data_IF_880788285439
#
_entry.id   IF_880788285439
#
_cell.length_a   1.000
_cell.length_b   1.000
_cell.length_c   1.000
_cell.angle_alpha   90.00
_cell.angle_beta   90.00
_cell.angle_gamma   90.00
#
_symmetry.space_group_name_H-M   'P 1'
#
loop_
_entity.id
_entity.type
_entity.pdbx_description
1 polymer ?
#
# COMPACT_ATOMS: atom_id res chain seq x y z
N UNK A 1 60.57 26.20 -59.33
CA UNK A 1 59.78 25.07 -59.24
C UNK A 1 58.48 25.79 -58.83
N UNK A 2 57.26 25.54 -59.23
CA UNK A 2 55.84 26.79 -58.70
C UNK A 2 55.59 25.27 -58.19
N UNK A 3 55.13 25.61 -56.71
CA UNK A 3 54.55 24.85 -55.25
C UNK A 3 52.97 24.31 -56.59
N UNK A 4 52.47 22.89 -56.17
CA UNK A 4 51.37 22.80 -57.05
C UNK A 4 50.26 23.56 -55.87
N UNK A 5 49.37 24.22 -56.38
CA UNK A 5 47.95 24.52 -55.99
C UNK A 5 47.34 23.15 -55.09
N UNK A 6 47.28 23.63 -53.70
CA UNK A 6 46.98 23.45 -53.08
C UNK A 6 45.02 23.69 -52.71
N UNK A 7 44.52 23.52 -53.77
CA UNK A 7 43.05 23.30 -53.28
C UNK A 7 42.32 22.56 -54.50
N UNK A 8 41.67 21.78 -54.34
CA UNK A 8 41.00 20.74 -55.01
C UNK A 8 39.16 20.74 -55.02
N UNK A 9 39.14 21.77 -53.61
CA UNK A 9 37.46 21.53 -53.17
C UNK A 9 36.93 23.29 -53.11
N UNK A 10 35.87 23.26 -54.31
CA UNK A 10 35.42 24.55 -53.86
C UNK A 10 34.86 25.02 -53.11
N UNK A 11 34.28 26.10 -52.73
CA UNK A 11 33.70 26.99 -51.43
C UNK A 11 32.33 26.43 -50.86
N UNK A 12 31.51 25.96 -52.04
CA UNK A 12 30.24 25.36 -51.69
C UNK A 12 30.72 24.11 -51.21
N UNK A 13 31.39 23.43 -51.86
CA UNK A 13 31.94 21.75 -50.83
C UNK A 13 32.12 21.86 -49.73
N UNK A 14 32.89 22.79 -49.15
CA UNK A 14 33.48 23.57 -47.94
C UNK A 14 31.99 23.70 -47.20
N UNK A 15 31.49 24.49 -47.48
CA UNK A 15 30.09 25.16 -46.83
C UNK A 15 29.32 23.50 -46.62
N UNK A 16 29.00 23.05 -47.53
CA UNK A 16 28.23 21.56 -47.07
C UNK A 16 28.99 20.71 -45.94
N UNK A 17 30.18 20.63 -46.30
CA UNK A 17 30.81 19.71 -45.08
C UNK A 17 30.75 20.88 -43.98
N UNK A 18 30.50 21.90 -43.82
CA UNK A 18 30.12 22.33 -42.23
C UNK A 18 29.10 21.89 -41.88
N UNK A 19 28.04 22.04 -42.57
CA UNK A 19 26.23 22.23 -42.33
C UNK A 19 26.11 20.34 -42.13
N UNK A 20 27.00 19.58 -43.08
CA UNK A 20 26.45 18.42 -42.52
C UNK A 20 27.14 18.01 -41.28
N UNK A 21 28.24 18.41 -41.49
CA UNK A 21 28.97 18.33 -39.38
C UNK A 21 27.91 19.19 -38.31
N UNK A 22 27.40 19.58 -38.40
CA UNK A 22 26.40 20.35 -37.35
C UNK A 22 25.18 19.32 -36.82
N UNK A 23 24.81 18.61 -38.07
CA UNK A 23 23.74 17.88 -38.56
C UNK A 23 24.25 16.75 -37.76
N UNK A 24 25.36 16.21 -37.97
CA UNK A 24 25.67 15.02 -37.64
C UNK A 24 25.83 15.26 -36.18
N UNK A 25 26.81 16.11 -35.73
CA UNK A 25 27.09 16.34 -34.47
C UNK A 25 25.57 16.83 -33.40
N UNK A 26 24.52 17.29 -33.93
CA UNK A 26 23.31 17.46 -33.32
C UNK A 26 22.76 16.32 -32.86
N UNK A 27 22.96 15.13 -34.27
CA UNK A 27 21.87 13.64 -34.23
C UNK A 27 22.59 13.06 -33.01
N UNK A 28 23.76 12.81 -33.70
CA UNK A 28 24.42 11.64 -32.35
C UNK A 28 25.06 11.73 -31.10
N UNK A 29 24.65 13.00 -30.79
CA UNK A 29 25.30 14.06 -29.69
C UNK A 29 26.69 13.63 -29.23
N UNK A 30 28.02 13.54 -30.13
CA UNK A 30 29.44 13.50 -29.98
C UNK A 30 30.02 14.52 -29.17
N UNK A 31 29.25 15.65 -28.96
CA UNK A 31 30.28 16.74 -28.32
C UNK A 31 28.94 17.17 -27.40
N UNK A 32 29.86 17.41 -25.81
CA UNK A 32 28.46 17.91 -25.40
C UNK A 32 28.50 19.19 -25.45
N UNK A 33 29.16 19.92 -26.29
CA UNK A 33 28.84 21.90 -26.59
C UNK A 33 29.63 21.73 -28.02
N UNK A 34 28.50 21.29 -28.36
CA UNK A 34 28.78 22.24 -30.25
C UNK A 34 28.73 23.55 -30.49
N UNK A 35 30.64 23.43 -30.88
CA UNK A 35 31.20 25.19 -30.94
C UNK A 35 31.59 25.00 -32.65
N UNK A 36 32.03 26.11 -33.45
CA UNK A 36 32.38 26.46 -34.57
C UNK A 36 33.77 25.70 -34.79
N UNK A 37 34.75 25.37 -33.60
CA UNK A 37 35.74 24.61 -33.83
C UNK A 37 35.04 23.03 -33.69
N UNK A 38 34.33 22.42 -32.96
CA UNK A 38 33.95 21.45 -33.09
C UNK A 38 33.68 21.15 -34.39
N UNK A 39 32.58 21.58 -35.22
CA UNK A 39 31.92 21.37 -36.05
C UNK A 39 32.79 21.57 -37.27
N UNK A 40 33.78 22.28 -37.24
CA UNK A 40 35.43 22.04 -38.36
C UNK A 40 35.92 20.75 -38.21
N UNK A 41 36.35 20.21 -36.68
CA UNK A 41 37.16 19.46 -36.59
C UNK A 41 36.37 18.00 -37.01
N UNK A 42 35.11 17.61 -37.11
CA UNK A 42 34.35 16.68 -37.72
C UNK A 42 33.36 16.82 -39.00
N UNK A 43 33.95 17.89 -39.27
CA UNK A 43 33.73 18.55 -40.73
C UNK A 43 34.66 17.19 -41.82
N UNK A 44 33.92 16.52 -42.47
CA UNK A 44 35.18 16.26 -43.84
C UNK A 44 34.34 16.23 -45.33
N UNK A 45 35.13 16.23 -46.25
CA UNK A 45 34.89 16.36 -47.74
C UNK A 45 34.72 15.23 -48.28
N UNK A 46 33.32 15.00 -48.90
CA UNK A 46 32.86 13.91 -50.04
C UNK A 46 33.70 13.19 -49.92
N UNK A 47 35.32 12.93 -50.11
CA UNK A 47 36.34 12.47 -50.45
C UNK A 47 36.98 11.92 -49.19
N UNK A 48 36.12 11.84 -48.13
CA UNK A 48 36.73 11.61 -46.55
C UNK A 48 38.15 12.55 -46.04
N UNK A 49 38.57 13.18 -47.08
CA UNK A 49 38.82 14.73 -46.27
C UNK A 49 38.99 15.25 -45.33
N UNK A 50 39.45 15.87 -44.08
CA UNK A 50 39.03 16.72 -43.36
C UNK A 50 39.39 18.01 -43.66
N UNK A 51 38.16 18.87 -42.91
CA UNK A 51 37.90 20.59 -43.36
C UNK A 51 39.43 21.19 -42.77
N UNK A 52 39.75 21.92 -43.29
CA UNK A 52 41.10 22.85 -42.73
C UNK A 52 40.83 23.45 -41.27
N UNK A 53 41.33 23.64 -40.34
CA UNK A 53 40.89 24.77 -39.30
C UNK A 53 40.92 26.11 -39.37
N UNK A 54 41.56 25.97 -40.30
CA UNK A 54 42.28 27.59 -40.40
C UNK A 54 41.56 28.42 -41.72
N UNK A 55 41.02 27.75 -42.78
CA UNK A 55 39.66 27.80 -43.49
C UNK A 55 38.80 28.77 -43.49
N UNK A 56 38.16 28.40 -42.63
CA UNK A 56 36.99 29.68 -42.11
C UNK A 56 36.98 31.06 -41.48
N UNK A 57 38.36 31.15 -40.92
CA UNK A 57 39.18 32.40 -40.43
C UNK A 57 39.94 32.87 -41.31
N UNK A 58 39.85 32.71 -43.24
CA UNK A 58 40.60 33.02 -43.31
C UNK A 58 40.28 34.55 -43.73
N UNK A 59 41.68 35.34 -43.69
CA UNK A 59 40.96 36.79 -44.51
C UNK A 59 41.46 37.44 -45.46
N UNK A 60 40.44 38.66 -45.84
CA UNK A 60 41.47 39.43 -47.10
C UNK A 60 42.35 40.08 -47.10
N UNK A 61 43.29 41.12 -47.80
CA UNK A 61 44.09 41.88 -47.71
C UNK A 61 43.76 42.66 -46.79
N UNK A 62 42.08 43.52 -46.72
CA UNK A 62 41.95 44.32 -45.86
C UNK A 62 41.25 43.95 -44.28
N UNK A 63 41.85 42.80 -43.99
CA UNK A 63 41.30 42.19 -42.87
C UNK A 63 40.47 41.54 -42.51
N UNK A 64 39.33 41.65 -43.43
CA UNK A 64 37.95 41.29 -43.19
C UNK A 64 37.85 39.73 -43.58
N UNK A 65 37.22 38.84 -42.70
CA UNK A 65 36.81 37.19 -43.06
C UNK A 65 35.90 37.00 -44.41
N UNK A 66 36.93 35.99 -45.18
CA UNK A 66 36.61 35.75 -46.42
C UNK A 66 35.09 35.15 -46.25
N UNK A 67 34.95 34.36 -44.87
CA UNK A 67 33.29 33.89 -45.01
C UNK A 67 32.84 34.45 -43.96
N UNK A 68 32.70 35.59 -43.81
CA UNK A 68 32.30 36.32 -42.46
C UNK A 68 30.93 36.12 -42.50
N UNK A 69 29.71 36.09 -43.52
CA UNK A 69 28.54 35.80 -43.88
C UNK A 69 27.86 33.77 -43.64
N UNK A 70 28.76 33.25 -44.05
CA UNK A 70 28.67 31.81 -43.77
C UNK A 70 29.16 31.64 -42.08
N UNK A 71 29.94 31.86 -41.82
CA UNK A 71 29.85 32.18 -40.07
C UNK A 71 29.04 32.65 -39.50
N UNK A 72 28.38 33.47 -39.53
CA UNK A 72 27.05 33.83 -38.77
C UNK A 72 25.88 33.17 -38.92
N UNK A 73 25.94 32.10 -40.18
CA UNK A 73 24.70 30.99 -40.31
C UNK A 73 25.17 30.04 -40.02
N UNK A 74 26.21 29.53 -39.70
CA UNK A 74 26.87 28.53 -38.98
C UNK A 74 26.55 28.61 -37.51
N UNK A 75 26.69 29.89 -37.02
CA UNK A 75 26.61 30.13 -35.78
C UNK A 75 24.61 29.91 -35.15
N UNK A 76 24.03 30.08 -36.49
CA UNK A 76 22.87 30.16 -36.16
C UNK A 76 22.24 29.16 -36.01
N UNK A 77 22.90 27.88 -37.30
CA UNK A 77 22.49 26.51 -37.26
C UNK A 77 22.99 25.85 -36.30
N UNK A 78 24.14 25.93 -35.70
CA UNK A 78 24.28 25.67 -34.34
C UNK A 78 23.65 25.93 -32.97
N UNK A 79 23.40 26.58 -33.05
CA UNK A 79 22.41 27.88 -32.02
C UNK A 79 20.83 26.84 -32.01
N UNK A 80 20.62 26.68 -33.45
CA UNK A 80 19.30 26.16 -33.21
C UNK A 80 18.97 24.33 -32.97
N UNK A 81 20.60 24.24 -33.26
CA UNK A 81 20.68 22.29 -33.37
C UNK A 81 20.83 22.30 -31.22
N UNK A 82 22.16 23.27 -30.65
CA UNK A 82 21.93 22.76 -29.40
C UNK A 82 20.98 23.29 -28.45
N UNK A 83 19.84 23.61 -28.80
CA UNK A 83 18.44 24.52 -28.07
C UNK A 83 17.62 23.13 -28.44
N UNK A 84 17.30 22.22 -29.46
CA UNK A 84 16.78 21.41 -29.54
C UNK A 84 17.26 20.07 -28.98
N UNK A 85 18.65 20.24 -28.49
CA UNK A 85 18.91 18.67 -28.05
C UNK A 85 18.70 19.23 -26.51
N UNK A 86 18.84 20.03 -26.23
CA UNK A 86 18.86 20.35 -24.58
C UNK A 86 17.10 20.10 -23.97
N UNK A 87 16.19 20.54 -24.82
CA UNK A 87 14.83 20.02 -24.99
C UNK A 87 14.45 18.48 -24.74
N UNK A 88 15.14 17.87 -25.95
CA UNK A 88 15.24 16.61 -25.90
C UNK A 88 15.60 16.01 -23.97
N UNK A 89 16.98 16.11 -23.84
CA UNK A 89 17.64 15.45 -22.53
C UNK A 89 16.60 16.33 -21.81
N UNK A 90 15.61 16.76 -21.26
CA UNK A 90 15.29 17.27 -20.06
C UNK A 90 14.05 16.39 -19.92
N UNK A 91 13.46 16.44 -21.67
CA UNK A 91 12.08 15.48 -21.50
C UNK A 91 12.59 14.04 -20.91
N UNK A 92 13.67 13.11 -21.44
CA UNK A 92 13.95 12.01 -21.43
C UNK A 92 14.03 11.72 -20.00
N UNK A 93 15.25 12.56 -19.50
CA UNK A 93 15.04 12.56 -17.45
C UNK A 93 13.66 12.65 -16.69
N UNK A 94 12.79 13.90 -17.65
CA UNK A 94 11.53 13.84 -16.45
C UNK A 94 10.48 12.56 -16.53
N UNK A 95 10.90 11.72 -17.76
CA UNK A 95 9.95 10.78 -18.21
C UNK A 95 10.33 9.34 -17.09
N UNK A 96 11.69 9.20 -17.18
CA UNK A 96 12.58 8.41 -16.62
C UNK A 96 12.23 8.32 -14.79
N UNK A 97 12.05 9.73 -14.38
CA UNK A 97 11.99 9.93 -13.10
C UNK A 97 10.14 9.61 -12.87
N UNK A 98 9.49 10.11 -13.75
CA UNK A 98 7.79 9.40 -13.07
C UNK A 98 7.67 8.04 -13.87
N UNK A 99 8.66 7.27 -14.38
CA UNK A 99 8.25 6.12 -13.89
C UNK A 99 8.85 5.10 -13.04
N UNK A 100 10.00 5.40 -12.17
CA UNK A 100 10.44 5.46 -11.05
C UNK A 100 9.68 5.72 -9.81
N UNK A 101 8.51 6.85 -10.03
CA UNK A 101 7.95 7.38 -8.91
C UNK A 101 6.24 6.47 -9.41
N UNK A 102 5.98 5.72 -10.01
CA UNK A 102 4.61 4.94 -10.55
C UNK A 102 5.51 3.61 -9.90
N UNK A 103 6.26 3.17 -9.98
CA UNK A 103 6.80 1.59 -9.58
C UNK A 103 6.56 1.80 -8.50
N UNK A 104 7.25 2.98 -7.51
CA UNK A 104 7.15 3.11 -6.14
C UNK A 104 5.78 3.28 -5.50
N UNK A 105 4.67 3.86 -6.53
CA UNK A 105 3.31 3.90 -5.88
C UNK A 105 2.18 2.55 -5.92
N UNK A 106 3.09 2.07 -6.54
CA UNK A 106 2.19 0.65 -6.85
C UNK A 106 2.58 -0.34 -6.11
N UNK A 107 4.27 -0.36 -5.74
CA UNK A 107 4.67 -1.32 -4.67
C UNK A 107 4.09 -0.99 -3.25
N UNK A 108 3.68 0.15 -2.82
CA UNK A 108 3.35 0.97 -1.59
C UNK A 108 1.71 0.30 -1.71
N UNK A 109 1.05 0.60 -2.94
CA UNK A 109 -0.19 0.29 -2.79
C UNK A 109 -0.34 -1.22 -2.84
N UNK A 110 0.54 -1.63 -3.32
CA UNK A 110 0.11 -3.37 -2.94
C UNK A 110 0.24 -4.06 -1.42
N UNK A 111 1.23 -2.78 -0.67
CA UNK A 111 1.25 -3.25 0.79
C UNK A 111 0.84 -3.08 1.06
N UNK A 112 -0.12 -1.46 1.36
CA UNK A 112 -1.05 -1.25 2.03
C UNK A 112 -2.03 -2.01 1.79
N UNK A 113 -2.84 -2.67 0.31
CA UNK A 113 -3.28 -3.80 0.54
C UNK A 113 -3.15 -5.10 1.46
N UNK A 114 -1.88 -5.45 1.22
CA UNK A 114 -1.81 -6.63 2.17
C UNK A 114 -2.15 -6.73 3.71
N UNK A 115 -1.24 -5.39 4.00
CA UNK A 115 -1.97 -5.00 5.41
C UNK A 115 -3.18 -4.55 5.94
N UNK A 116 -4.12 -4.19 4.77
CA UNK A 116 -5.40 -4.01 5.16
C UNK A 116 -6.13 -5.31 4.87
N UNK A 117 -5.89 -6.59 4.34
CA UNK A 117 -6.19 -8.18 4.04
C UNK A 117 -5.96 -8.61 5.64
N UNK A 118 -4.53 -8.45 6.00
CA UNK A 118 -4.23 -9.29 7.11
C UNK A 118 -4.98 -8.69 8.54
N UNK A 119 -5.32 -7.40 8.65
CA UNK A 119 -5.81 -6.54 9.33
C UNK A 119 -8.09 -6.98 9.54
N UNK A 120 -8.02 -7.08 8.61
CA UNK A 120 -9.55 -7.57 7.76
C UNK A 120 -9.42 -8.87 8.31
N UNK A 121 -8.55 -9.68 8.00
CA UNK A 121 -8.62 -11.12 8.88
C UNK A 121 -8.47 -11.43 10.48
N UNK A 122 -7.66 -10.66 11.14
CA UNK A 122 -7.94 -10.43 12.41
C UNK A 122 -8.83 -10.01 13.04
N UNK A 123 -9.36 -9.43 12.05
CA UNK A 123 -11.12 -8.06 12.94
C UNK A 123 -12.22 -9.19 12.58
N UNK A 124 -12.19 -10.20 11.56
CA UNK A 124 -13.25 -11.35 11.49
C UNK A 124 -12.76 -12.69 12.80
N UNK A 125 -11.50 -12.77 12.85
CA UNK A 125 -11.24 -13.85 13.92
C UNK A 125 -11.56 -13.23 15.14
N UNK A 126 -11.48 -11.73 15.51
CA UNK A 126 -12.01 -11.51 16.88
C UNK A 126 -13.25 -11.52 16.90
N UNK A 127 -14.03 -11.31 15.93
CA UNK A 127 -15.69 -11.12 15.92
C UNK A 127 -16.12 -12.54 16.11
N UNK A 128 -15.52 -13.70 15.62
CA UNK A 128 -15.98 -14.78 16.18
C UNK A 128 -15.54 -15.26 17.18
N UNK A 129 -14.62 -15.14 17.70
CA UNK A 129 -13.87 -15.17 19.18
C UNK A 129 -14.62 -14.51 20.24
N UNK A 130 -15.36 -13.50 20.02
CA UNK A 130 -16.33 -12.30 21.42
C UNK A 130 -17.52 -13.18 21.10
N UNK A 131 -18.03 -13.57 19.73
CA UNK A 131 -19.12 -14.02 19.23
C UNK A 131 -19.49 -15.39 20.42
N UNK A 132 -17.97 -16.20 20.22
CA UNK A 132 -18.06 -17.57 20.87
C UNK A 132 -18.19 -17.19 22.67
N UNK A 133 -17.51 -16.08 22.83
CA UNK A 133 -17.49 -15.69 24.35
C UNK A 133 -18.34 -15.41 24.98
N UNK A 134 -18.86 -14.58 24.43
CA UNK A 134 -20.65 -14.21 24.20
C UNK A 134 -21.57 -15.04 24.47
N UNK A 135 -21.74 -16.26 23.85
CA UNK A 135 -22.36 -17.34 23.87
C UNK A 135 -22.07 -18.14 24.66
N UNK A 136 -20.80 -18.61 25.12
CA UNK A 136 -20.31 -19.26 26.45
C UNK A 136 -20.65 -18.55 27.59
N UNK A 137 -20.47 -17.30 27.77
CA UNK A 137 -20.53 -16.31 28.89
C UNK A 137 -22.47 -16.91 29.32
N UNK A 138 -23.39 -16.85 28.30
CA UNK A 138 -24.66 -16.38 28.18
C UNK A 138 -25.11 -17.99 28.91
N UNK A 139 -24.82 -18.71 28.02
CA UNK A 139 -24.82 -20.27 28.38
C UNK A 139 -24.69 -20.47 29.93
N UNK A 140 -23.78 -20.35 30.27
CA UNK A 140 -23.65 -20.55 31.53
C UNK A 140 -24.10 -19.63 32.57
N UNK A 141 -24.43 -18.71 32.35
CA UNK A 141 -25.33 -17.98 33.02
C UNK A 141 -27.10 -18.51 33.37
N UNK A 142 -27.35 -19.08 31.77
CA UNK A 142 -28.13 -19.79 31.72
C UNK A 142 -28.76 -20.76 32.45
N UNK A 143 -27.28 -21.94 32.62
CA UNK A 143 -26.99 -23.26 33.05
C UNK A 143 -27.20 -22.56 35.12
N UNK A 144 -26.68 -21.33 35.30
CA UNK A 144 -26.65 -21.10 36.58
C UNK A 144 -27.89 -20.99 37.41
N UNK A 145 -28.66 -20.53 36.75
CA UNK A 145 -29.93 -19.40 36.75
C UNK A 145 -30.93 -20.50 36.85
N UNK A 146 -30.92 -21.62 35.64
CA UNK A 146 -31.71 -22.95 35.86
C UNK A 146 -31.29 -24.00 36.95
N UNK A 147 -30.00 -23.61 37.22
CA UNK A 147 -29.92 -24.36 38.32
C UNK A 147 -30.39 -24.07 39.97
N UNK A 148 -29.96 -22.58 39.86
CA UNK A 148 -30.87 -21.87 41.23
C UNK A 148 -32.53 -21.56 41.20
N UNK A 149 -33.14 -22.25 40.03
CA UNK A 149 -34.55 -22.31 39.91
C UNK A 149 -35.07 -23.39 40.22
N UNK A 150 -34.12 -24.37 39.92
CA UNK A 150 -33.92 -25.58 40.60
C UNK A 150 -34.59 -25.52 42.13
N UNK A 151 -33.44 -25.01 42.95
CA UNK A 151 -33.32 -25.17 43.82
C UNK A 151 -33.83 -24.45 44.70
N UNK A 152 -34.53 -23.32 43.95
CA UNK A 152 -35.71 -22.50 44.86
C UNK A 152 -36.90 -23.35 44.80
N UNK A 153 -37.02 -23.90 43.87
CA UNK A 153 -38.76 -24.42 43.12
C UNK A 153 -38.70 -25.81 43.92
N UNK A 154 -37.29 -26.47 44.43
CA UNK A 154 -37.73 -27.48 44.81
C UNK A 154 -38.05 -27.32 46.72
N UNK A 155 -37.35 -26.14 46.73
CA UNK A 155 -37.44 -26.32 48.44
C UNK A 155 -38.83 -25.80 48.59
N UNK A 156 -39.66 -24.60 48.16
CA UNK A 156 -40.40 -24.68 47.68
C UNK A 156 -41.79 -25.42 47.86
N UNK A 157 -41.68 -26.24 46.93
CA UNK A 157 -42.28 -27.28 46.23
C UNK A 157 -42.37 -28.33 48.01
N UNK A 158 -41.07 -28.68 48.46
CA UNK A 158 -41.18 -29.08 49.65
C UNK A 158 -42.12 -28.47 50.86
N UNK A 159 -42.23 -27.67 50.42
CA UNK A 159 -42.72 -26.14 51.88
C UNK A 159 -44.28 -26.32 51.41
N UNK A 160 -44.63 -26.25 50.55
CA UNK A 160 -46.06 -26.70 50.15
C UNK A 160 -46.74 -27.99 50.08
N UNK A 161 -45.92 -29.34 50.44
CA UNK A 161 -46.66 -30.57 49.80
C UNK A 161 -46.62 -30.74 48.47
N UNK A 162 -46.19 -29.98 47.39
CA UNK A 162 -46.31 -30.35 45.98
C UNK A 162 -47.53 -30.02 45.59
N UNK A 163 -48.42 -28.99 46.36
CA UNK A 163 -49.85 -28.56 45.84
C UNK A 163 -50.29 -27.74 44.94
N UNK A 164 -48.92 -27.32 44.66
CA UNK A 164 -49.11 -26.19 43.35
C UNK A 164 -48.00 -26.91 42.40
N UNK A 165 -49.11 -27.31 41.08
CA UNK A 165 -48.33 -27.96 39.93
C UNK A 165 -47.46 -27.49 39.14
N UNK A 166 -47.62 -26.18 39.07
CA UNK A 166 -46.50 -25.32 38.44
C UNK A 166 -45.17 -25.62 38.81
N UNK A 167 -44.91 -25.35 40.06
CA UNK A 167 -43.65 -25.66 40.99
C UNK A 167 -43.00 -26.67 40.71
N UNK A 168 -44.12 -27.64 40.99
CA UNK A 168 -43.78 -29.32 41.06
C UNK A 168 -43.54 -29.66 39.00
N UNK A 169 -44.03 -29.23 38.43
CA UNK A 169 -43.27 -29.30 36.69
C UNK A 169 -42.11 -28.44 36.43
N UNK A 170 -41.62 -27.15 37.50
CA UNK A 170 -40.64 -26.93 37.36
C UNK A 170 -39.54 -27.95 37.66
N UNK A 171 -39.53 -28.37 38.78
CA UNK A 171 -38.92 -29.44 39.48
C UNK A 171 -38.80 -30.66 38.93
N UNK A 172 -39.72 -31.48 37.90
CA UNK A 172 -39.57 -32.32 37.58
C UNK A 172 -38.94 -32.34 36.14
N UNK A 173 -39.16 -30.92 35.04
CA UNK A 173 -38.72 -31.15 33.46
C UNK A 173 -37.24 -30.77 34.24
N UNK A 174 -36.75 -30.44 35.05
CA UNK A 174 -35.10 -29.71 35.26
C UNK A 174 -34.35 -31.00 35.33
N UNK A 175 -35.57 -32.15 36.45
CA UNK A 175 -34.70 -33.32 36.61
C UNK A 175 -34.77 -34.30 35.91
N UNK A 176 -35.95 -34.27 34.77
CA UNK A 176 -36.27 -35.69 33.56
C UNK A 176 -34.87 -34.94 32.32
N UNK A 177 -34.38 -33.40 32.34
CA UNK A 177 -33.44 -32.58 31.41
C UNK A 177 -32.10 -32.91 31.98
N UNK A 178 -32.13 -33.33 33.22
CA UNK A 178 -30.36 -33.30 33.52
C UNK A 178 -30.44 -35.03 34.30
N UNK A 179 -31.07 -35.89 34.01
CA UNK A 179 -31.39 -37.05 34.40
C UNK A 179 -29.76 -37.95 33.81
N UNK A 180 -29.09 -38.39 35.19
CA UNK A 180 -27.69 -39.05 34.85
C UNK A 180 -26.55 -37.87 34.93
N UNK A 181 -26.61 -36.95 35.08
CA UNK A 181 -26.18 -35.83 35.10
C UNK A 181 -25.48 -35.25 36.20
N UNK A 182 -23.94 -35.14 36.52
CA UNK A 182 -23.32 -34.69 37.58
C UNK A 182 -23.97 -32.96 38.31
N UNK A 183 -24.41 -32.43 37.37
CA UNK A 183 -25.14 -31.21 37.58
C UNK A 183 -26.77 -31.26 38.41
N UNK A 184 -27.14 -32.69 38.22
CA UNK A 184 -28.56 -32.82 39.23
C UNK A 184 -28.24 -32.89 40.19
N UNK A 185 -26.79 -34.24 40.38
CA UNK A 185 -26.68 -34.87 41.89
C UNK A 185 -26.31 -33.63 42.79
N UNK A 186 -25.33 -32.37 42.13
CA UNK A 186 -24.73 -31.01 42.86
C UNK A 186 -26.12 -30.57 43.43
N UNK A 187 -26.55 -30.08 42.32
CA UNK A 187 -28.57 -29.10 42.89
C UNK A 187 -29.14 -29.83 43.41
N UNK A 188 -29.12 -31.02 43.53
CA UNK A 188 -30.11 -31.85 44.83
C UNK A 188 -29.21 -32.23 45.98
N UNK A 189 -28.24 -32.20 46.22
CA UNK A 189 -27.06 -31.85 47.14
C UNK A 189 -26.86 -30.99 48.03
N UNK A 190 -27.47 -29.51 47.36
CA UNK A 190 -27.51 -28.00 47.59
C UNK A 190 -28.91 -28.52 48.13
N UNK A 191 -29.88 -28.60 47.71
CA UNK A 191 -31.62 -28.63 48.46
C UNK A 191 -31.32 -28.91 49.63
N UNK A 192 -30.99 -30.28 49.66
CA UNK A 192 -30.57 -30.52 51.36
C UNK A 192 -30.15 -30.45 52.08
N UNK A 193 -28.80 -29.60 51.88
CA UNK A 193 -28.14 -29.01 52.39
C UNK A 193 -28.84 -27.13 52.87
N UNK A 194 -29.58 -27.02 52.00
CA UNK A 194 -30.40 -25.75 52.54
C UNK A 194 -31.29 -26.22 53.39
N UNK A 195 -32.40 -27.37 52.86
CA UNK A 195 -33.21 -27.71 53.76
C UNK A 195 -32.58 -27.82 55.28
N UNK A 196 -31.56 -28.36 55.01
CA UNK A 196 -31.17 -28.79 56.71
C UNK A 196 -31.20 -27.19 57.48
N UNK A 197 -29.98 -26.38 57.30
CA UNK A 197 -30.26 -25.00 56.80
C UNK A 197 -31.31 -24.49 57.86
N UNK A 198 -32.21 -24.88 57.14
CA UNK A 198 -34.11 -23.73 57.14
C UNK A 198 -34.35 -24.40 58.36
N UNK A 199 -33.87 -26.12 58.41
CA UNK A 199 -34.75 -26.71 59.63
C UNK A 199 -33.92 -26.57 61.01
N UNK A 200 -32.73 -26.28 60.86
CA UNK A 200 -32.05 -25.93 61.84
C UNK A 200 -31.91 -24.30 62.34
N UNK A 201 -32.43 -23.54 61.80
CA UNK A 201 -32.80 -21.89 61.57
C UNK A 201 -33.70 -21.88 62.69
N UNK A 202 -33.53 -21.23 63.43
CA UNK A 202 -34.82 -20.73 64.68
C UNK A 202 -35.02 -19.59 63.98
N UNK A 203 -35.56 -19.59 63.28
CA UNK A 203 -36.57 -18.50 62.52
C UNK A 203 -38.08 -18.54 63.76
N UNK A 204 -38.23 -17.64 64.37
CA UNK A 204 -39.43 -17.18 65.21
C UNK A 204 -40.00 -17.00 64.07
N UNK A 205 -41.42 -17.25 63.95
CA UNK A 205 -42.70 -17.09 63.25
C UNK A 205 -43.11 -15.75 63.13
N UNK A 206 -42.90 -15.20 62.00
CA UNK A 206 -43.21 -13.77 61.93
C UNK A 206 -45.04 -13.52 61.25
N UNK A 207 -45.91 -14.89 61.16
CA UNK A 207 -46.67 -14.84 61.10
C UNK A 207 -47.43 -15.69 62.25
N UNK A 208 -47.86 -15.55 63.27
CA UNK A 208 -48.41 -16.23 64.50
C UNK A 208 -48.73 -18.02 64.23
N UNK A 209 -48.68 -18.83 64.99
CA UNK A 209 -48.75 -20.12 64.88
C UNK A 209 -50.39 -20.36 64.05
N UNK A 210 -50.51 -20.73 62.91
CA UNK A 210 -51.99 -21.22 62.45
C UNK A 210 -52.40 -22.24 62.82
N UNK A 211 -52.30 -22.52 64.44
CA UNK A 211 -52.64 -23.72 64.86
C UNK A 211 -53.70 -23.63 66.34
N UNK A 212 -53.75 -21.97 66.37
CA UNK A 212 -54.49 -21.71 67.50
C UNK A 212 -56.26 -20.96 67.20
N UNK A 213 -56.92 -21.87 66.53
CA UNK A 213 -58.03 -21.87 66.46
C UNK A 213 -59.35 -23.13 65.99
#
# INVERSE_FOLDING_TARGET
MLRPNRSRHGKEAFYQALRASVIDLATNNIVEKINQSSVIKNAKFTDGTSVGETTLYGKKSDKQYIHKDFMLELDALIESASTKNSKRKTIAKKIESKSESIVRLRAEIKELTNEYQVLLGQFVELEVSYKKVNDNSNTQIIQSLESEIFVLASLLNSRIDGRVRQIANVVERYETKHSGQVRLTHAKAEVTNLERKISDSTVTSLFGNIGDK
#
